data_IF_510444724024
#
_entry.id   IF_510444724024
#
_cell.length_a   1.000
_cell.length_b   1.000
_cell.length_c   1.000
_cell.angle_alpha   90.00
_cell.angle_beta   90.00
_cell.angle_gamma   90.00
#
_symmetry.space_group_name_H-M   'P 1'
#
loop_
_entity.id
_entity.type
_entity.pdbx_description
1 polymer ?
#
# COMPACT_ATOMS: atom_id res chain seq x y z
N UNK A 1 -4.43 -22.94 5.63
CA UNK A 1 -4.21 -24.38 4.75
C UNK A 1 -5.06 -24.55 3.47
N UNK A 2 -5.98 -24.00 3.74
CA UNK A 2 -7.41 -24.22 2.87
C UNK A 2 -6.84 -23.60 1.29
N UNK A 3 -6.50 -22.32 1.34
CA UNK A 3 -6.29 -21.66 0.11
C UNK A 3 -4.70 -22.22 -0.16
N UNK A 4 -3.70 -22.67 -0.07
CA UNK A 4 -2.15 -22.40 -0.52
C UNK A 4 -2.07 -23.99 0.06
N UNK A 5 -2.36 -24.86 0.69
CA UNK A 5 -2.05 -26.15 1.37
C UNK A 5 -0.73 -25.72 2.50
N UNK A 6 0.27 -26.26 2.56
CA UNK A 6 1.25 -26.41 3.48
C UNK A 6 2.47 -25.98 2.49
N UNK A 7 3.02 -25.20 2.70
CA UNK A 7 3.83 -23.81 2.39
C UNK A 7 5.36 -23.95 3.10
N UNK A 8 6.13 -24.65 3.07
CA UNK A 8 7.57 -24.44 4.34
C UNK A 8 8.40 -24.07 3.57
N UNK A 9 9.05 -22.81 4.30
CA UNK A 9 10.18 -22.35 3.63
C UNK A 9 10.98 -22.47 4.71
N UNK A 10 12.53 -22.41 4.70
CA UNK A 10 13.61 -22.14 5.22
C UNK A 10 14.15 -21.10 5.35
N UNK A 11 14.74 -20.73 6.23
CA UNK A 11 15.27 -19.04 6.87
C UNK A 11 16.25 -19.65 7.33
N UNK A 12 17.39 -18.76 7.66
CA UNK A 12 18.67 -18.33 8.23
C UNK A 12 18.80 -17.08 8.90
N UNK A 13 18.16 -17.31 10.46
CA UNK A 13 18.40 -15.73 11.05
C UNK A 13 19.96 -15.21 11.44
N UNK A 14 20.62 -15.03 10.88
CA UNK A 14 21.70 -14.43 10.70
C UNK A 14 22.49 -13.39 12.17
N UNK A 15 22.98 -14.04 12.90
CA UNK A 15 23.80 -13.06 14.18
C UNK A 15 22.70 -13.22 15.41
N UNK A 16 21.57 -14.34 15.10
CA UNK A 16 20.39 -14.77 16.32
C UNK A 16 21.58 -15.66 17.38
N UNK A 17 21.57 -14.75 18.68
CA UNK A 17 21.92 -15.32 20.17
C UNK A 17 20.80 -16.13 20.59
N UNK A 18 19.35 -15.57 20.48
CA UNK A 18 18.34 -16.13 21.61
C UNK A 18 16.99 -16.96 21.02
N UNK A 19 16.55 -17.63 21.54
CA UNK A 19 15.39 -18.46 20.62
C UNK A 19 14.21 -17.43 20.68
N UNK A 20 14.16 -16.36 21.46
CA UNK A 20 13.22 -14.95 21.14
C UNK A 20 13.76 -14.42 20.17
N UNK A 21 14.82 -14.34 19.77
CA UNK A 21 14.95 -13.70 18.51
C UNK A 21 14.69 -14.48 17.20
N UNK A 22 15.21 -15.69 17.35
CA UNK A 22 14.67 -16.96 16.31
C UNK A 22 13.43 -16.98 16.06
N UNK A 23 12.54 -16.51 17.29
CA UNK A 23 10.97 -16.88 17.05
C UNK A 23 10.58 -15.75 16.30
N UNK A 24 10.63 -14.67 16.69
CA UNK A 24 10.07 -13.60 16.26
C UNK A 24 10.66 -13.24 14.65
N UNK A 25 11.72 -13.47 14.14
CA UNK A 25 12.23 -13.56 12.85
C UNK A 25 11.15 -14.93 11.71
N UNK A 26 11.31 -15.75 12.32
CA UNK A 26 10.07 -17.03 11.17
C UNK A 26 8.85 -16.52 11.46
N UNK A 27 7.97 -15.84 13.10
CA UNK A 27 6.63 -14.93 12.80
C UNK A 27 6.90 -13.62 12.05
N UNK A 28 7.67 -13.26 11.95
CA UNK A 28 7.92 -11.67 11.26
C UNK A 28 7.45 -12.38 9.61
N UNK A 29 8.52 -13.20 9.06
CA UNK A 29 8.20 -14.32 7.75
C UNK A 29 7.17 -14.63 7.47
N UNK A 30 6.53 -15.52 8.07
CA UNK A 30 4.97 -16.23 8.29
C UNK A 30 3.88 -15.03 8.01
N UNK A 31 4.02 -13.90 8.97
CA UNK A 31 3.51 -12.56 8.42
C UNK A 31 3.44 -12.01 7.57
N UNK A 32 4.70 -11.06 7.10
CA UNK A 32 4.88 -10.90 5.96
C UNK A 32 4.13 -11.23 4.15
N UNK A 33 4.79 -12.60 4.66
CA UNK A 33 3.90 -13.46 3.62
C UNK A 33 2.77 -13.78 3.64
N UNK A 34 1.40 -13.42 4.39
CA UNK A 34 0.27 -13.41 4.66
C UNK A 34 -0.45 -12.25 4.91
N UNK A 35 0.69 -11.36 5.21
CA UNK A 35 0.12 -10.04 5.23
C UNK A 35 0.13 -9.14 3.86
N UNK A 36 1.52 -8.76 3.73
CA UNK A 36 1.90 -7.98 2.20
C UNK A 36 2.00 -9.23 0.88
N UNK A 37 0.79 -9.27 0.54
CA UNK A 37 0.38 -9.95 -0.77
C UNK A 37 0.21 -8.74 -1.57
N UNK A 38 -0.14 -7.75 -1.57
CA UNK A 38 -0.86 -6.71 -2.23
C UNK A 38 0.50 -5.82 -2.49
N UNK A 39 0.84 -5.70 -3.62
CA UNK A 39 1.67 -4.77 -4.30
C UNK A 39 1.09 -3.37 -5.29
N UNK A 40 1.13 -2.33 -4.80
CA UNK A 40 0.16 -0.85 -6.00
C UNK A 40 1.29 -0.25 -6.81
N UNK A 41 1.67 -0.22 -7.94
CA UNK A 41 2.30 0.89 -8.56
C UNK A 41 1.49 1.67 -8.77
N UNK A 42 1.88 3.24 -8.28
CA UNK A 42 1.35 4.48 -8.53
C UNK A 42 2.85 5.74 -9.01
N UNK A 43 1.98 6.54 -9.81
CA UNK A 43 2.61 7.66 -9.84
C UNK A 43 2.41 9.40 -8.90
N UNK A 44 2.88 10.16 -8.35
CA UNK A 44 2.61 11.02 -7.71
C UNK A 44 3.82 11.62 -8.63
N UNK A 45 3.06 13.72 -8.23
CA UNK A 45 3.87 14.71 -8.53
C UNK A 45 4.98 14.71 -7.31
N UNK A 46 4.93 16.89 -7.30
CA UNK A 46 5.78 17.15 -6.20
C UNK A 46 5.06 16.86 -4.86
N UNK A 47 3.87 16.31 -4.66
CA UNK A 47 3.60 16.16 -3.52
C UNK A 47 4.32 15.03 -2.67
N UNK A 48 4.56 14.15 -3.84
CA UNK A 48 5.44 12.74 -3.34
C UNK A 48 6.60 13.06 -2.48
N UNK A 49 7.16 14.31 -2.36
CA UNK A 49 8.34 14.38 -1.51
C UNK A 49 8.53 14.74 -0.62
N UNK A 50 7.21 14.53 0.28
CA UNK A 50 6.71 14.83 1.61
C UNK A 50 7.11 13.19 1.95
N UNK A 51 7.09 11.72 1.34
CA UNK A 51 7.47 10.79 1.64
C UNK A 51 8.60 10.25 1.60
N UNK A 52 9.30 9.52 2.48
CA UNK A 52 10.72 9.33 2.69
C UNK A 52 10.66 7.16 2.56
N UNK A 53 11.60 6.55 1.82
CA UNK A 53 11.38 4.92 2.26
C UNK A 53 11.06 4.52 3.63
N UNK A 54 10.09 3.71 3.73
CA UNK A 54 9.80 3.39 4.82
C UNK A 54 8.39 4.52 5.42
N UNK A 55 8.39 5.07 4.79
CA UNK A 55 6.64 5.76 5.38
C UNK A 55 5.49 4.76 5.08
N UNK A 56 4.45 5.19 6.42
CA UNK A 56 3.36 4.07 5.82
C UNK A 56 1.96 5.09 5.38
N UNK A 57 1.76 4.76 4.04
CA UNK A 57 1.09 5.83 3.33
C UNK A 57 -0.60 4.69 3.24
N UNK A 58 -1.19 5.50 3.23
CA UNK A 58 -2.90 5.06 2.52
C UNK A 58 -3.14 5.19 1.21
N UNK A 59 -3.87 4.09 0.58
CA UNK A 59 -4.24 3.92 -1.05
C UNK A 59 -5.12 3.65 -0.98
N UNK A 60 -5.68 4.97 -1.64
CA UNK A 60 -7.43 5.13 -2.56
C UNK A 60 -7.37 4.41 -3.70
N UNK A 61 -7.76 2.89 -3.77
CA UNK A 61 -7.16 2.11 -5.22
C UNK A 61 -9.25 1.90 -5.45
N UNK A 62 -9.12 2.53 -6.80
CA UNK A 62 -10.61 2.65 -7.27
C UNK A 62 -11.21 1.55 -8.27
N UNK A 63 -10.11 0.76 -8.40
CA UNK A 63 -10.12 -0.68 -9.08
C UNK A 63 -10.02 -1.46 -8.05
N UNK A 64 -9.73 -1.01 -7.02
CA UNK A 64 -10.08 -2.31 -5.58
C UNK A 64 -11.21 -2.10 -5.19
N UNK A 65 -11.76 -0.79 -5.02
CA UNK A 65 -13.03 -0.43 -4.03
C UNK A 65 -14.19 -0.80 -5.29
N UNK A 66 -14.17 -0.45 -6.48
CA UNK A 66 -14.71 -0.60 -7.74
C UNK A 66 -16.19 0.00 -7.24
N UNK A 67 -15.27 1.48 -7.11
CA UNK A 67 -16.10 3.03 -6.89
C UNK A 67 -14.73 4.03 -6.95
N UNK A 68 -15.29 5.33 -7.84
CA UNK A 68 -14.29 6.49 -7.78
C UNK A 68 -14.39 6.93 -6.52
N UNK A 69 -13.26 7.15 -5.86
CA UNK A 69 -13.31 7.74 -4.24
C UNK A 69 -12.38 8.52 -3.62
N UNK A 70 -12.04 8.92 -4.99
CA UNK A 70 -10.75 10.16 -4.89
C UNK A 70 -11.39 11.39 -6.22
N UNK A 71 -9.92 12.22 -6.03
CA UNK A 71 -10.13 12.78 -7.43
C UNK A 71 -8.99 14.12 -6.64
N UNK A 72 -8.21 14.85 -7.86
CA UNK A 72 -7.17 16.20 -7.18
C UNK A 72 -8.34 17.09 -8.12
N UNK A 73 -8.04 18.73 -7.40
CA UNK A 73 -8.72 19.65 -8.27
C UNK A 73 -7.64 20.17 -8.63
N UNK A 74 -7.40 20.35 -10.11
CA UNK A 74 -6.64 21.49 -10.88
C UNK A 74 -6.70 22.88 -10.78
N UNK A 75 -7.67 23.03 -10.69
CA UNK A 75 -8.09 24.78 -10.65
C UNK A 75 -9.61 25.08 -9.81
N UNK A 76 -9.49 25.96 -9.61
CA UNK A 76 -11.26 26.79 -8.74
C UNK A 76 -10.78 27.49 -9.71
N UNK A 77 -12.38 27.90 -10.27
CA UNK A 77 -12.92 29.53 -10.72
C UNK A 77 -14.21 29.99 -9.96
N UNK A 78 -13.35 30.85 -8.69
CA UNK A 78 -14.79 31.46 -8.11
C UNK A 78 -15.53 32.47 -8.58
N UNK A 79 -15.80 32.82 -9.83
CA UNK A 79 -16.19 33.85 -10.22
C UNK A 79 -17.45 32.79 -10.94
N UNK A 80 -17.44 31.61 -11.76
CA UNK A 80 -18.41 30.79 -12.47
C UNK A 80 -18.53 29.90 -11.18
N UNK A 81 -18.20 29.76 -10.05
CA UNK A 81 -18.17 28.41 -9.27
C UNK A 81 -17.67 27.24 -9.73
N UNK A 82 -16.92 26.48 -10.78
CA UNK A 82 -16.36 25.59 -11.12
C UNK A 82 -15.41 25.19 -10.63
N UNK A 83 -15.17 23.77 -10.75
CA UNK A 83 -13.83 23.15 -10.46
C UNK A 83 -13.07 22.31 -11.40
N UNK A 84 -12.26 22.34 -11.64
CA UNK A 84 -11.44 21.52 -12.83
C UNK A 84 -10.72 20.58 -12.22
N UNK A 85 -11.21 19.43 -12.49
CA UNK A 85 -10.99 17.48 -11.68
C UNK A 85 -9.89 17.57 -12.54
N UNK A 86 -8.85 16.89 -12.21
CA UNK A 86 -7.85 15.55 -12.99
C UNK A 86 -8.61 14.37 -13.60
N UNK A 87 -9.50 14.86 -13.79
CA UNK A 87 -10.57 13.59 -14.07
C UNK A 87 -11.75 13.52 -14.60
N UNK A 88 -12.74 13.16 -15.39
CA UNK A 88 -13.69 12.85 -15.90
C UNK A 88 -14.60 12.05 -14.77
N UNK A 89 -15.76 13.38 -14.17
CA UNK A 89 -16.84 12.25 -13.31
C UNK A 89 -17.96 11.33 -13.78
N UNK A 90 -18.39 10.59 -13.99
CA UNK A 90 -19.96 9.52 -14.13
C UNK A 90 -20.61 10.01 -12.95
N UNK A 91 -22.04 11.00 -13.06
CA UNK A 91 -22.82 10.63 -12.38
C UNK A 91 -24.07 9.90 -11.77
#
# INVERSE_FOLDING_TARGET
>A
IARYGRNVTKMDAFGCTSRGQAHRAGLWLIKTELLETQTVDFSVGAEGLRHVPGDVIEICDDDYAGISTGGRVLAVNSQTRTLTLDREITL
#
